data_IF_852136874698
#
_entry.id   IF_852136874698
#
_cell.length_a   1.000
_cell.length_b   1.000
_cell.length_c   1.000
_cell.angle_alpha   90.00
_cell.angle_beta   90.00
_cell.angle_gamma   90.00
#
_symmetry.space_group_name_H-M   'P 1'
#
loop_
_entity.id
_entity.type
_entity.pdbx_description
1 polymer ?
#
# COMPACT_ATOMS: atom_id res chain seq x y z
N UNK A 1 -10.24 -7.17 -10.21
CA UNK A 1 -9.33 -6.77 -9.19
C UNK A 1 -9.27 -6.08 -7.86
N UNK A 2 -10.25 -6.06 -7.35
CA UNK A 2 -10.74 -5.64 -5.90
C UNK A 2 -10.53 -7.09 -4.87
N UNK A 3 -9.61 -7.85 -4.95
CA UNK A 3 -9.99 -9.21 -3.65
C UNK A 3 -8.31 -9.70 -3.88
N UNK A 4 -7.78 -9.70 -4.51
CA UNK A 4 -6.50 -9.78 -3.89
C UNK A 4 -6.02 -9.94 -2.58
N UNK A 5 -6.29 -8.67 -1.79
CA UNK A 5 -5.67 -9.54 -0.23
C UNK A 5 -6.93 -10.06 0.36
N UNK A 6 -8.37 -10.35 -0.29
CA UNK A 6 -8.99 -11.27 0.24
C UNK A 6 -8.32 -12.55 0.27
N UNK A 7 -7.99 -12.61 -1.35
CA UNK A 7 -7.87 -13.84 -1.55
C UNK A 7 -7.06 -14.30 -0.94
N UNK A 8 -5.61 -13.89 -0.84
CA UNK A 8 -4.62 -14.33 0.24
C UNK A 8 -5.09 -14.51 1.55
N UNK A 9 -5.90 -13.79 2.28
CA UNK A 9 -6.26 -13.94 3.61
C UNK A 9 -7.45 -15.55 3.25
N UNK A 10 -7.82 -15.48 2.65
CA UNK A 10 -8.93 -16.49 2.30
C UNK A 10 -8.09 -18.06 2.24
N UNK A 11 -7.00 -17.89 1.20
CA UNK A 11 -6.36 -19.14 1.37
C UNK A 11 -5.11 -19.71 2.45
N UNK A 12 -5.21 -18.16 3.10
CA UNK A 12 -4.34 -18.34 4.39
C UNK A 12 -5.08 -19.03 5.31
N UNK A 13 -6.89 -19.10 5.47
CA UNK A 13 -7.62 -19.18 6.65
C UNK A 13 -8.00 -18.18 7.67
N UNK A 14 -7.59 -16.91 7.17
CA UNK A 14 -7.69 -15.70 7.75
C UNK A 14 -9.35 -15.21 7.22
N UNK A 15 -10.57 -14.99 8.35
CA UNK A 15 -11.44 -14.48 8.37
C UNK A 15 -11.69 -13.61 8.67
N UNK A 16 -12.07 -12.23 7.78
CA UNK A 16 -11.94 -10.56 7.89
C UNK A 16 -13.76 -10.22 7.38
N UNK A 17 -13.78 -9.04 8.70
CA UNK A 17 -15.24 -8.39 8.43
C UNK A 17 -14.93 -7.14 7.71
N UNK A 18 -15.68 -6.72 6.73
CA UNK A 18 -16.13 -5.68 6.16
C UNK A 18 -16.65 -4.41 7.12
N UNK A 19 -16.19 -3.59 7.42
CA UNK A 19 -17.15 -2.34 8.29
C UNK A 19 -18.10 -2.24 7.67
N UNK A 20 -19.38 -1.80 8.58
CA UNK A 20 -20.67 -1.46 8.12
C UNK A 20 -20.40 0.65 8.06
N UNK A 21 -20.55 0.95 7.09
CA UNK A 21 -20.53 1.90 6.56
C UNK A 21 -18.94 2.77 5.61
N UNK A 22 -18.39 1.36 5.33
CA UNK A 22 -16.88 1.06 4.59
C UNK A 22 -16.67 2.44 3.49
N UNK A 23 -17.72 3.19 2.75
CA UNK A 23 -18.02 3.63 1.95
C UNK A 23 -18.21 5.16 2.06
N UNK A 24 -18.40 5.27 3.15
CA UNK A 24 -18.37 6.44 3.61
C UNK A 24 -17.11 7.26 4.79
N UNK A 25 -16.05 6.37 4.79
CA UNK A 25 -15.45 7.07 5.51
C UNK A 25 -13.93 7.23 3.85
N UNK A 26 -12.74 8.00 4.84
CA UNK A 26 -11.57 7.98 4.57
C UNK A 26 -10.26 8.27 5.46
N UNK A 27 -8.94 7.49 5.22
CA UNK A 27 -7.71 7.89 5.70
C UNK A 27 -7.26 9.53 6.19
N UNK A 28 -8.38 10.52 5.37
CA UNK A 28 -7.96 11.83 5.52
C UNK A 28 -6.56 12.41 4.53
N UNK A 29 -5.86 11.23 3.80
CA UNK A 29 -4.82 12.35 3.37
C UNK A 29 -4.92 13.22 2.24
N UNK A 30 -6.02 12.76 1.19
CA UNK A 30 -6.63 14.34 0.03
C UNK A 30 -6.48 15.35 0.74
N UNK A 31 -7.41 15.14 1.93
CA UNK A 31 -7.85 16.55 2.64
C UNK A 31 -6.39 17.52 3.48
N UNK A 32 -6.06 16.53 4.23
CA UNK A 32 -4.54 16.70 4.83
C UNK A 32 -3.45 17.24 3.49
N UNK A 33 -3.45 16.87 2.52
CA UNK A 33 -2.33 17.04 1.51
C UNK A 33 -3.73 18.80 0.83
N UNK A 34 -4.22 19.28 1.16
CA UNK A 34 -4.68 20.42 -0.04
C UNK A 34 -4.89 20.95 1.72
N UNK A 35 -4.51 20.85 2.56
CA UNK A 35 -4.54 21.89 4.02
C UNK A 35 -6.26 22.27 4.56
N UNK A 36 -7.08 21.04 3.80
CA UNK A 36 -8.91 21.40 3.95
C UNK A 36 -9.07 20.56 5.63
N UNK A 37 -8.56 21.61 6.12
CA UNK A 37 -8.58 20.52 8.31
C UNK A 37 -9.74 20.86 8.58
N UNK A 38 -11.11 21.39 8.09
CA UNK A 38 -12.58 21.11 8.70
C UNK A 38 -12.95 19.47 7.62
N UNK A 39 -12.65 19.48 6.74
CA UNK A 39 -13.19 18.01 6.30
C UNK A 39 -11.94 16.94 6.77
N UNK A 40 -10.62 17.52 6.91
CA UNK A 40 -9.85 16.49 7.63
C UNK A 40 -10.24 15.97 9.06
N UNK A 41 -10.84 17.07 9.78
CA UNK A 41 -11.22 16.55 11.24
C UNK A 41 -12.88 15.58 11.41
N UNK A 42 -13.45 16.46 9.90
CA UNK A 42 -14.82 15.45 10.42
C UNK A 42 -14.63 13.95 9.47
N UNK A 43 -13.67 13.99 8.67
CA UNK A 43 -12.97 12.69 8.07
C UNK A 43 -13.21 11.36 9.58
N UNK A 44 -11.73 11.94 10.19
CA UNK A 44 -11.43 11.78 11.34
C UNK A 44 -12.27 11.00 12.45
N UNK A 45 -13.42 11.94 12.99
CA UNK A 45 -14.15 11.82 13.87
C UNK A 45 -14.73 10.50 13.23
N UNK A 46 -15.32 10.43 12.27
CA UNK A 46 -15.98 9.42 11.49
C UNK A 46 -15.60 8.13 11.10
N UNK A 47 -14.10 7.93 10.87
CA UNK A 47 -12.81 6.82 10.76
C UNK A 47 -12.93 6.16 11.95
N UNK A 48 -12.31 7.27 12.99
CA UNK A 48 -12.32 6.73 14.65
C UNK A 48 -13.84 5.84 15.46
N UNK A 49 -14.58 6.65 15.12
CA UNK A 49 -16.18 6.14 15.56
C UNK A 49 -16.40 4.90 14.93
N UNK A 50 -15.91 4.91 13.40
CA UNK A 50 -16.14 3.43 12.65
C UNK A 50 -15.20 2.41 12.99
N UNK A 51 -14.27 2.57 13.28
CA UNK A 51 -13.15 1.71 13.62
C UNK A 51 -13.46 1.17 15.49
N UNK A 52 -14.02 2.03 16.14
CA UNK A 52 -14.30 1.46 17.34
C UNK A 52 -15.69 0.66 17.38
N UNK A 53 -16.58 0.45 16.53
CA UNK A 53 -17.64 -0.39 16.11
C UNK A 53 -17.07 -1.41 15.34
N UNK A 54 -16.09 -1.25 14.58
CA UNK A 54 -16.09 -2.37 13.73
C UNK A 54 -15.31 -3.33 14.32
N UNK A 55 -13.90 -3.04 15.09
CA UNK A 55 -13.22 -3.35 16.39
C UNK A 55 -13.94 -4.36 17.60
N UNK A 56 -14.85 -4.06 17.78
CA UNK A 56 -15.64 -3.93 18.80
C UNK A 56 -14.40 -3.52 20.13
N UNK A 57 -14.00 -2.14 20.09
CA UNK A 57 -13.38 -1.14 20.62
C UNK A 57 -11.75 -1.99 20.93
N UNK A 58 -11.29 -2.94 19.82
CA UNK A 58 -9.97 -3.13 19.29
C UNK A 58 -9.75 -4.40 20.05
N UNK A 59 -10.98 -5.23 19.80
CA UNK A 59 -10.86 -7.03 19.81
C UNK A 59 -10.21 -7.02 18.47
N UNK A 60 -10.99 -6.63 17.21
CA UNK A 60 -10.12 -7.42 15.92
C UNK A 60 -9.20 -5.86 15.54
N UNK A 61 -8.17 -6.27 14.52
CA UNK A 61 -7.29 -6.03 13.88
C UNK A 61 -7.71 -5.22 12.75
N UNK A 62 -7.66 -3.60 12.71
CA UNK A 62 -7.40 -2.82 11.27
C UNK A 62 -6.91 -3.39 10.36
N UNK A 63 -7.02 -3.71 9.19
CA UNK A 63 -6.42 -3.99 7.70
C UNK A 63 -7.17 -3.12 6.69
N UNK A 64 -5.64 -2.54 5.90
CA UNK A 64 -5.60 -1.99 5.09
C UNK A 64 -4.81 -1.90 3.89
N UNK A 65 -5.50 -1.97 2.73
CA UNK A 65 -4.75 -2.48 1.75
C UNK A 65 -3.96 -1.64 0.76
N UNK A 66 -3.79 -0.41 0.92
CA UNK A 66 -3.28 1.33 1.14
C UNK A 66 -2.01 2.11 2.08
N UNK A 67 -1.07 1.38 1.88
CA UNK A 67 -0.05 2.32 2.54
C UNK A 67 -0.11 3.67 3.16
N UNK A 68 -0.70 4.50 2.61
CA UNK A 68 -0.62 5.56 2.72
C UNK A 68 -2.36 5.58 3.74
N UNK A 69 -3.22 5.28 3.32
CA UNK A 69 -4.00 5.20 4.27
C UNK A 69 -4.35 4.19 5.47
N UNK A 70 -3.00 3.35 5.55
CA UNK A 70 -2.49 2.26 6.58
C UNK A 70 -2.13 3.44 7.93
N UNK A 71 -1.38 3.96 6.88
CA UNK A 71 -0.81 5.13 7.84
C UNK A 71 -1.59 6.31 8.42
N UNK A 72 -2.62 6.83 7.51
CA UNK A 72 -3.56 7.85 8.06
C UNK A 72 -4.24 7.43 8.82
N UNK A 73 -5.14 6.40 9.48
CA UNK A 73 -5.25 5.54 10.04
C UNK A 73 -4.90 5.42 11.43
N UNK A 74 -3.63 5.40 11.50
CA UNK A 74 -2.50 5.43 12.38
C UNK A 74 -2.41 6.54 13.42
N UNK A 75 -2.45 7.92 12.61
CA UNK A 75 -2.32 9.29 13.14
C UNK A 75 -3.52 9.33 13.34
N UNK A 76 -4.55 9.29 12.73
CA UNK A 76 -5.83 9.51 13.40
C UNK A 76 -6.14 9.00 14.66
N UNK A 77 -5.99 7.55 14.79
CA UNK A 77 -6.52 7.17 16.25
C UNK A 77 -5.66 7.69 17.10
N UNK A 78 -4.13 8.10 16.99
CA UNK A 78 -3.40 8.47 17.89
C UNK A 78 -3.98 9.90 18.39
N UNK A 79 -4.30 10.70 16.95
CA UNK A 79 -4.48 12.10 17.56
C UNK A 79 -5.86 12.10 18.43
N UNK A 80 -6.48 11.00 18.35
CA UNK A 80 -7.98 10.84 18.80
C UNK A 80 -7.73 10.11 20.20
N UNK A 81 -6.51 9.82 20.45
CA UNK A 81 -5.75 9.39 21.74
C UNK A 81 -6.24 7.90 21.82
N UNK A 82 -6.77 7.24 20.96
CA UNK A 82 -6.81 5.42 20.83
C UNK A 82 -5.98 4.76 20.55
N UNK A 83 -5.37 3.88 21.86
CA UNK A 83 -4.57 3.56 22.07
C UNK A 83 -4.73 1.65 21.54
N UNK A 84 -5.69 1.43 21.78
CA UNK A 84 -6.58 -0.07 21.90
C UNK A 84 -6.86 -0.79 20.46
N UNK A 85 -6.85 0.00 19.30
CA UNK A 85 -7.13 -0.32 17.94
C UNK A 85 -6.10 -0.61 17.16
N UNK A 86 -5.30 -1.36 16.89
CA UNK A 86 -4.29 -2.00 15.84
C UNK A 86 -4.71 -1.95 14.73
N UNK A 87 -4.12 -1.05 13.84
CA UNK A 87 -4.09 -0.92 12.40
C UNK A 87 -2.40 -1.29 11.71
N UNK A 88 -2.82 -2.41 11.36
CA UNK A 88 -1.80 -3.37 10.36
C UNK A 88 -1.79 -3.07 8.57
N UNK A 89 -0.70 -2.45 8.05
CA UNK A 89 -0.78 -3.30 6.90
C UNK A 89 -1.00 -4.22 5.94
N UNK A 90 -1.40 -4.21 4.76
CA UNK A 90 -1.42 -5.79 4.22
C UNK A 90 -0.18 -6.01 3.76
N UNK A 91 0.59 -5.43 3.43
CA UNK A 91 2.06 -5.38 2.93
C UNK A 91 2.61 -6.18 3.99
N UNK A 92 2.41 -5.69 5.43
CA UNK A 92 3.34 -6.00 6.70
C UNK A 92 2.42 -7.85 6.65
N UNK A 93 1.44 -7.56 6.78
CA UNK A 93 0.60 -8.67 7.38
C UNK A 93 0.58 -9.82 6.47
N UNK A 94 0.91 -9.80 4.49
CA UNK A 94 1.11 -10.77 4.30
C UNK A 94 2.57 -11.40 4.50
N UNK A 95 3.59 -9.77 4.45
CA UNK A 95 5.33 -10.32 4.11
C UNK A 95 4.93 -11.28 5.58
N UNK A 96 4.96 -11.06 7.08
CA UNK A 96 4.99 -11.46 7.76
C UNK A 96 4.20 -13.27 8.34
N UNK A 97 2.99 -12.81 8.27
CA UNK A 97 2.14 -14.00 8.85
C UNK A 97 1.67 -15.02 7.51
N UNK A 98 1.43 -14.74 6.02
CA UNK A 98 1.04 -15.53 5.27
C UNK A 98 2.53 -16.09 4.57
N UNK A 99 3.27 -14.96 4.21
CA UNK A 99 4.69 -15.50 2.96
C UNK A 99 5.45 -16.78 3.76
N UNK A 100 5.59 -16.69 4.82
CA UNK A 100 6.90 -17.82 6.01
C UNK A 100 5.59 -18.85 5.85
N UNK A 101 4.39 -19.23 5.23
CA UNK A 101 3.43 -20.60 4.88
C UNK A 101 3.12 -20.97 3.59
N UNK A 102 3.85 -19.91 2.65
CA UNK A 102 3.04 -20.19 1.32
C UNK A 102 4.29 -21.09 0.68
N UNK A 103 4.00 -21.99 -0.38
CA UNK A 103 4.96 -22.85 -1.25
C UNK A 103 5.77 -21.72 -2.11
N UNK A 104 6.98 -22.19 -2.32
CA UNK A 104 7.68 -21.25 -3.30
C UNK A 104 6.89 -20.89 -4.49
N UNK A 105 7.14 -20.02 -5.05
CA UNK A 105 6.68 -19.75 -6.30
C UNK A 105 7.55 -19.42 -6.93
N UNK A 106 7.90 -20.26 -8.45
CA UNK A 106 8.80 -19.62 -9.26
C UNK A 106 9.05 -18.25 -9.41
N UNK A 107 9.97 -17.30 -10.20
CA UNK A 107 10.66 -16.28 -9.72
C UNK A 107 10.96 -15.95 -10.97
N UNK A 108 10.49 -14.05 -11.19
CA UNK A 108 10.98 -13.62 -12.76
C UNK A 108 12.56 -12.81 -12.31
N UNK A 109 13.28 -12.73 -13.52
CA UNK A 109 14.54 -12.21 -13.24
C UNK A 109 14.84 -11.08 -12.21
N UNK A 110 14.05 -10.00 -12.71
CA UNK A 110 13.77 -8.75 -11.60
C UNK A 110 12.30 -8.13 -11.65
N UNK A 111 12.58 -7.19 -10.50
CA UNK A 111 11.43 -6.18 -10.55
C UNK A 111 12.25 -4.79 -9.76
N UNK A 112 11.40 -3.93 -10.19
CA UNK A 112 11.70 -2.57 -10.06
C UNK A 112 10.56 -2.45 -8.42
N UNK A 113 10.99 -1.24 -7.80
CA UNK A 113 9.93 -1.77 -6.48
C UNK A 113 10.28 -0.15 -5.96
N UNK A 114 8.87 0.28 -6.02
CA UNK A 114 8.83 2.09 -5.25
C UNK A 114 8.46 1.97 -3.72
N UNK A 115 9.27 2.20 -2.98
CA UNK A 115 8.45 1.84 -1.65
C UNK A 115 7.93 3.38 -1.59
N UNK A 116 6.93 3.13 -0.77
CA UNK A 116 6.35 4.90 -0.73
C UNK A 116 6.86 5.36 0.39
N UNK A 117 6.62 6.95 0.72
CA UNK A 117 7.10 7.70 1.74
C UNK A 117 5.87 7.21 2.82
N UNK A 118 5.20 7.14 2.47
CA UNK A 118 4.41 6.69 4.04
C UNK A 118 5.21 5.11 4.82
N UNK A 119 5.20 4.25 3.83
CA UNK A 119 5.67 2.73 3.98
C UNK A 119 7.25 3.18 5.13
N UNK A 120 8.02 4.18 4.37
CA UNK A 120 9.29 4.70 5.22
C UNK A 120 9.17 5.15 6.73
N UNK A 121 8.48 6.16 6.59
CA UNK A 121 7.69 6.65 7.82
C UNK A 121 7.03 5.48 9.13
N UNK A 122 6.20 4.55 8.55
CA UNK A 122 5.77 3.50 8.78
C UNK A 122 6.95 2.37 9.42
N UNK A 123 8.10 2.43 8.63
CA UNK A 123 8.94 1.34 8.74
C UNK A 123 8.79 0.07 8.11
N UNK A 124 7.43 0.00 7.18
CA UNK A 124 7.08 -1.05 6.30
C UNK A 124 7.50 -1.11 4.84
N UNK A 125 9.07 -0.74 4.58
CA UNK A 125 9.77 -1.10 3.67
C UNK A 125 9.80 -2.42 3.56
N UNK A 126 10.53 -2.75 4.35
CA UNK A 126 10.98 -4.82 4.57
C UNK A 126 9.71 -5.57 4.06
N UNK A 127 8.49 -4.71 4.73
CA UNK A 127 7.32 -5.49 4.26
C UNK A 127 6.99 -6.11 3.03
N UNK A 128 7.53 -4.98 2.26
CA UNK A 128 6.80 -4.61 1.05
C UNK A 128 8.13 -5.07 -0.15
N UNK A 129 9.00 -4.86 0.42
CA UNK A 129 10.30 -5.75 0.07
C UNK A 129 10.31 -7.52 0.11
N UNK A 130 9.96 -8.14 1.01
CA UNK A 130 9.92 -9.11 1.08
C UNK A 130 8.82 -9.53 -0.07
N UNK A 131 7.60 -9.05 0.31
CA UNK A 131 6.68 -9.50 -0.89
C UNK A 131 6.87 -9.37 -2.37
N UNK A 132 7.84 -8.52 -3.03
CA UNK A 132 8.60 -8.30 -4.40
C UNK A 132 9.56 -9.21 -4.51
N UNK A 133 10.29 -10.13 -3.22
CA UNK A 133 11.48 -11.04 -3.29
C UNK A 133 10.66 -12.60 -3.43
N UNK A 134 9.64 -12.33 -3.08
CA UNK A 134 8.51 -13.73 -3.29
C UNK A 134 8.11 -13.75 -4.80
N UNK A 135 8.00 -12.69 -5.39
CA UNK A 135 8.01 -12.31 -6.73
C UNK A 135 9.49 -12.87 -7.82
N UNK A 136 10.18 -11.78 -7.08
CA UNK A 136 11.48 -11.68 -8.49
C UNK A 136 12.74 -12.34 -7.53
N UNK A 137 13.54 -12.67 -8.46
CA UNK A 137 15.02 -12.72 -8.03
C UNK A 137 15.73 -11.68 -7.48
N UNK A 138 16.10 -10.58 -8.47
CA UNK A 138 16.44 -9.33 -8.33
C UNK A 138 15.38 -8.49 -7.77
N UNK A 139 15.25 -7.53 -6.64
CA UNK A 139 14.43 -6.22 -6.26
C UNK A 139 15.26 -5.30 -6.04
N UNK A 140 14.82 -4.88 -7.06
CA UNK A 140 15.48 -2.93 -7.08
C UNK A 140 14.68 -2.10 -7.28
N UNK A 141 15.60 -1.03 -5.96
CA UNK A 141 15.04 0.06 -5.58
C UNK A 141 15.69 1.10 -6.39
N UNK A 142 15.58 2.19 -6.54
CA UNK A 142 16.60 3.13 -6.98
C UNK A 142 16.99 4.23 -5.79
N UNK A 143 18.19 4.29 -6.24
CA UNK A 143 19.54 5.08 -5.20
C UNK A 143 18.57 6.19 -5.19
N UNK A 144 17.90 6.95 -6.54
CA UNK A 144 17.19 8.35 -6.53
C UNK A 144 15.86 8.52 -6.04
N UNK A 145 15.53 7.53 -5.24
CA UNK A 145 14.08 7.27 -5.16
C UNK A 145 13.77 8.27 -3.59
N UNK A 146 12.57 8.70 -3.80
CA UNK A 146 12.05 9.91 -3.31
C UNK A 146 10.31 9.13 -3.10
N UNK A 147 9.87 11.19 -2.06
CA UNK A 147 8.26 10.99 -2.39
C UNK A 147 8.04 10.92 -4.07
N UNK A 148 6.63 10.10 -4.59
CA UNK A 148 6.10 10.47 -5.94
C UNK A 148 5.71 11.53 -6.36
N UNK A 149 5.41 12.47 -5.29
CA UNK A 149 4.73 13.65 -5.64
C UNK A 149 3.74 13.89 -5.54
N UNK A 150 2.57 12.59 -5.28
CA UNK A 150 1.41 12.46 -5.77
C UNK A 150 0.77 12.68 -4.82
N UNK A 151 0.79 12.76 -3.28
CA UNK A 151 0.24 13.10 -2.08
C UNK A 151 -1.66 13.16 -1.93
N UNK A 152 -1.79 12.16 -2.31
CA UNK A 152 -3.12 11.97 -1.89
C UNK A 152 -4.02 11.50 -3.38
N UNK A 153 -4.52 12.59 -3.72
CA UNK A 153 -4.89 13.14 -5.67
C UNK A 153 -4.60 14.47 -5.78
N UNK A 154 -3.87 15.02 -5.16
CA UNK A 154 -3.09 15.95 -5.74
C UNK A 154 -2.11 16.00 -6.59
N UNK A 155 -1.46 14.62 -7.20
CA UNK A 155 -0.46 14.39 -8.63
C UNK A 155 -1.77 14.39 -9.80
N UNK A 156 -3.20 14.17 -9.07
CA UNK A 156 -3.82 14.51 -10.47
C UNK A 156 -4.45 15.54 -10.68
N UNK A 157 -4.33 16.63 -9.94
CA UNK A 157 -4.51 17.97 -10.17
C UNK A 157 -3.29 18.74 -11.16
N UNK A 158 -2.24 18.35 -10.31
CA UNK A 158 -0.52 18.96 -10.81
C UNK A 158 0.20 18.01 -11.07
N UNK A 159 0.02 17.42 -12.24
CA UNK A 159 1.07 16.65 -12.40
C UNK A 159 2.83 17.14 -12.75
N UNK A 160 3.02 18.06 -12.60
CA UNK A 160 3.94 18.71 -13.26
C UNK A 160 4.67 18.63 -11.40
N UNK A 161 4.19 18.47 -10.24
CA UNK A 161 4.87 17.96 -9.01
C UNK A 161 5.54 16.52 -8.98
N UNK A 162 4.39 15.74 -9.38
CA UNK A 162 5.16 13.85 -9.85
C UNK A 162 6.27 13.97 -10.48
N UNK A 163 6.51 14.86 -11.79
CA UNK A 163 7.12 15.00 -12.95
C UNK A 163 8.52 15.12 -12.19
N UNK A 164 8.24 16.47 -11.78
CA UNK A 164 9.74 17.51 -11.68
C UNK A 164 10.16 16.35 -9.97
N UNK A 165 9.12 15.76 -8.84
CA UNK A 165 9.66 14.70 -7.68
C UNK A 165 10.19 13.54 -8.47
N UNK A 166 9.63 12.46 -9.38
CA UNK A 166 10.47 11.31 -9.79
C UNK A 166 11.19 11.57 -10.93
N UNK A 167 11.63 13.02 -11.54
CA UNK A 167 12.51 12.68 -12.23
C UNK A 167 13.80 12.11 -12.57
N UNK A 168 14.32 12.04 -11.04
CA UNK A 168 15.87 11.43 -10.83
C UNK A 168 15.57 10.20 -11.19
N UNK A 169 14.49 9.61 -10.18
CA UNK A 169 13.97 8.00 -10.13
C UNK A 169 13.56 7.72 -11.63
N UNK A 170 13.20 8.02 -12.21
CA UNK A 170 12.59 7.77 -13.55
C UNK A 170 14.13 7.35 -14.69
N UNK A 171 14.63 8.41 -14.71
CA UNK A 171 16.18 8.71 -15.64
C UNK A 171 16.88 7.62 -15.16
N UNK A 172 16.78 7.14 -14.01
CA UNK A 172 17.64 5.98 -12.97
C UNK A 172 17.22 4.38 -13.90
N UNK A 173 15.72 4.72 -13.72
CA UNK A 173 14.85 3.45 -13.77
C UNK A 173 15.24 2.90 -15.51
N UNK A 174 15.24 4.02 -15.98
CA UNK A 174 15.19 4.08 -17.89
C UNK A 174 15.84 3.16 -18.39
N UNK A 175 17.21 2.92 -17.61
CA UNK A 175 18.65 2.27 -17.85
C UNK A 175 18.73 0.82 -18.10
N UNK A 176 17.40 0.01 -17.30
CA UNK A 176 17.35 -1.33 -17.56
C UNK A 176 15.82 -1.69 -17.47
N UNK A 177 15.54 -2.84 -18.47
CA UNK A 177 14.22 -3.40 -17.84
C UNK A 177 14.02 -4.08 -16.83
N UNK A 178 13.05 -4.16 -16.44
CA UNK A 178 12.49 -5.31 -15.12
C UNK A 178 11.58 -5.92 -15.70
N UNK A 179 11.15 -6.94 -15.24
CA UNK A 179 9.96 -7.58 -15.47
C UNK A 179 8.77 -7.60 -14.96
N UNK A 180 8.61 -6.57 -13.67
CA UNK A 180 7.68 -5.98 -12.63
C UNK A 180 7.88 -4.58 -12.56
N UNK A 181 7.16 -3.69 -12.25
CA UNK A 181 7.03 -2.39 -11.78
C UNK A 181 6.36 -2.66 -10.38
N UNK A 182 6.63 -2.43 -9.19
CA UNK A 182 5.70 -2.64 -8.08
C UNK A 182 5.88 -1.54 -7.12
N UNK A 183 5.03 -1.52 -6.66
CA UNK A 183 4.43 -0.23 -5.02
C UNK A 183 3.71 -0.61 -4.41
N UNK A 184 2.97 -0.17 -3.36
CA UNK A 184 2.41 -0.60 -2.18
C UNK A 184 0.93 0.60 -2.34
N UNK A 185 0.78 0.85 -2.75
CA UNK A 185 -0.06 2.09 -2.88
C UNK A 185 -0.39 2.80 -4.47
N UNK A 186 -2.33 2.66 -4.58
CA UNK A 186 -2.64 2.87 -6.13
C UNK A 186 -1.99 4.47 -6.52
N UNK A 187 -2.08 4.84 -5.82
CA UNK A 187 -1.29 6.84 -6.08
C UNK A 187 0.06 7.20 -6.24
N UNK A 188 0.66 6.11 -5.91
CA UNK A 188 2.04 5.59 -5.74
C UNK A 188 2.17 4.78 -7.48
N UNK A 189 1.79 3.85 -7.39
CA UNK A 189 1.16 3.31 -8.77
C UNK A 189 1.10 4.22 -10.14
N UNK A 190 -0.03 4.77 -10.18
CA UNK A 190 -0.78 6.09 -10.94
C UNK A 190 0.74 6.95 -11.04
N UNK A 191 1.48 7.69 -10.12
CA UNK A 191 2.79 8.69 -10.45
C UNK A 191 3.92 8.13 -10.61
N UNK A 192 4.22 6.84 -10.31
CA UNK A 192 4.99 5.86 -11.53
C UNK A 192 5.04 5.92 -12.60
N UNK A 193 3.78 5.54 -12.63
CA UNK A 193 3.53 5.32 -14.38
C UNK A 193 3.89 6.04 -15.09
N UNK A 194 3.14 7.49 -14.72
CA UNK A 194 3.00 8.65 -15.04
C UNK A 194 4.22 8.95 -15.78
N UNK A 195 5.14 8.95 -14.61
CA UNK A 195 6.69 9.08 -14.36
C UNK A 195 7.53 8.40 -15.79
N UNK A 196 7.13 6.92 -15.73
CA UNK A 196 7.97 6.00 -16.44
C UNK A 196 7.57 5.36 -17.62
N UNK A 197 6.12 5.63 -17.75
CA UNK A 197 5.65 4.87 -18.93
C UNK A 197 5.75 3.32 -18.80
N UNK A 198 5.84 3.23 -17.73
CA UNK A 198 6.12 1.60 -17.24
C UNK A 198 4.83 1.28 -16.60
N UNK A 199 4.17 0.10 -16.68
CA UNK A 199 2.94 -0.29 -15.85
C UNK A 199 3.40 -0.87 -14.22
N UNK A 200 3.20 -0.08 -13.44
CA UNK A 200 3.47 -0.20 -12.02
C UNK A 200 1.92 -0.67 -11.74
N UNK A 201 2.30 -1.86 -10.22
CA UNK A 201 1.37 -2.68 -9.96
C UNK A 201 1.07 -2.61 -8.41
N UNK A 202 0.25 -2.97 -7.67
CA UNK A 202 0.64 -2.83 -6.17
C UNK A 202 0.68 -4.52 -5.80
N UNK A 203 2.35 -4.66 -5.19
CA UNK A 203 2.83 -6.21 -4.99
C UNK A 203 1.88 -6.95 -4.72
N UNK A 204 0.93 -6.77 -4.10
CA UNK A 204 -0.04 -7.88 -3.26
C UNK A 204 -0.61 -8.58 -4.90
N UNK A 205 -0.98 -7.13 -5.47
CA UNK A 205 -1.98 -8.06 -6.90
C UNK A 205 -1.11 -9.13 -7.63
N UNK A 206 0.37 -8.63 -7.89
CA UNK A 206 0.65 -9.66 -8.67
C UNK A 206 1.53 -10.96 -7.74
N UNK A 207 1.38 -10.53 -6.47
CA UNK A 207 1.57 -12.09 -5.45
C UNK A 207 0.36 -13.05 -5.54
N UNK A 208 -0.87 -12.63 -5.87
CA UNK A 208 -1.96 -13.16 -5.64
C UNK A 208 -1.76 -13.99 -6.89
N UNK A 209 -1.86 -13.05 -8.07
CA UNK A 209 -2.18 -13.32 -9.49
C UNK A 209 -1.21 -14.82 -9.55
N UNK A 210 0.10 -14.84 -9.39
CA UNK A 210 1.01 -15.84 -9.20
C UNK A 210 0.82 -16.74 -8.54
N UNK A 211 0.16 -16.72 -7.28
CA UNK A 211 -0.35 -17.54 -6.29
C UNK A 211 -1.69 -18.45 -7.09
N UNK A 212 -2.16 -17.61 -7.50
CA UNK A 212 -3.47 -18.17 -8.57
C UNK A 212 -2.45 -19.11 -9.83
N UNK A 213 -1.83 -18.71 -10.56
CA UNK A 213 -1.12 -19.21 -11.61
C UNK A 213 -0.33 -20.50 -11.47
N UNK A 214 0.47 -20.55 -10.22
CA UNK A 214 1.22 -21.57 -9.79
C UNK A 214 0.50 -22.32 -8.70
N UNK A 215 -0.24 -22.52 -8.15
CA UNK A 215 -0.88 -22.92 -7.16
C UNK A 215 -1.09 -24.35 -7.61
N UNK A 216 -0.52 -25.49 -6.70
CA UNK A 216 -1.00 -27.20 -6.91
C UNK A 216 -2.11 -27.18 -6.94
N UNK A 217 -2.26 -28.28 -8.26
CA UNK A 217 -3.54 -28.65 -8.13
C UNK A 217 -3.96 -29.24 -7.04
#
# INVERSE_FOLDING_TARGET
>A
MQFAVLSLLTAAGVGVTVPKGINSICCGTPWKSKGMTKGYASMRARVVDVMRRATHDGELVVLSDAVSCSEGFVHELEYEGVTNIKVVDAVQYIADELLPSLPPLPKVASAALHPTCSSTRMGWNDSIRKCAEAIADEVYVANNWGCCGFAGDRGMLHPELTASATAREAAELERRHFDYYLSANRTCELGMERATGKPWRHVLNVLAERMVEFAPA
#
